data_IF_691949611015
#
_entry.id   IF_691949611015
#
_cell.length_a   1.000
_cell.length_b   1.000
_cell.length_c   1.000
_cell.angle_alpha   90.00
_cell.angle_beta   90.00
_cell.angle_gamma   90.00
#
_symmetry.space_group_name_H-M   'P 1'
#
loop_
_entity.id
_entity.type
_entity.pdbx_description
1 polymer ?
#
# COMPACT_ATOMS: atom_id res chain seq x y z
N UNK A 1 -23.14 8.53 25.04
CA UNK A 1 -21.78 7.85 25.18
C UNK A 1 -21.03 8.65 23.82
N UNK A 2 -20.54 9.55 23.29
CA UNK A 2 -19.70 9.58 22.27
C UNK A 2 -18.52 9.43 22.26
N UNK A 3 -18.58 7.77 21.61
CA UNK A 3 -17.38 7.48 20.84
C UNK A 3 -17.02 8.40 19.97
N UNK A 4 -15.08 8.30 20.58
CA UNK A 4 -13.94 8.73 19.88
C UNK A 4 -14.13 9.16 18.35
N UNK A 5 -14.32 10.33 18.03
CA UNK A 5 -13.95 11.03 16.60
C UNK A 5 -12.77 10.31 15.91
N UNK A 6 -12.60 9.17 15.71
CA UNK A 6 -10.88 9.14 15.09
C UNK A 6 -11.05 10.10 13.99
N UNK A 7 -9.53 10.54 14.32
CA UNK A 7 -9.16 12.01 13.76
C UNK A 7 -9.53 11.39 12.23
N UNK A 8 -10.53 12.26 11.33
CA UNK A 8 -10.52 11.52 9.65
C UNK A 8 -9.44 12.56 9.12
N UNK A 9 -8.68 11.00 8.71
CA UNK A 9 -7.48 11.49 8.03
C UNK A 9 -7.80 11.62 6.30
N UNK A 10 -8.11 12.81 5.70
CA UNK A 10 -8.57 12.66 3.78
C UNK A 10 -6.76 12.01 3.38
N UNK A 11 -6.74 11.25 2.80
CA UNK A 11 -5.54 10.16 2.45
C UNK A 11 -5.16 11.54 1.01
N UNK A 12 -6.17 11.99 0.40
CA UNK A 12 -5.95 12.74 -0.82
C UNK A 12 -4.56 13.94 -0.15
N UNK A 13 -5.00 14.80 0.82
CA UNK A 13 -4.46 16.09 1.14
C UNK A 13 -3.30 15.78 1.72
N UNK A 14 -2.96 13.99 2.67
CA UNK A 14 -1.93 13.74 3.26
C UNK A 14 -1.30 13.22 1.80
N UNK A 15 -1.62 12.60 1.13
CA UNK A 15 -0.79 12.56 -0.33
C UNK A 15 0.09 13.20 -0.78
N UNK A 16 -1.12 14.32 -0.88
CA UNK A 16 -0.49 15.96 -2.22
C UNK A 16 0.26 16.51 -1.20
N UNK A 17 0.02 16.96 0.07
CA UNK A 17 0.79 17.30 0.35
C UNK A 17 2.26 17.23 0.73
N UNK A 18 2.84 16.02 0.93
CA UNK A 18 3.83 15.87 1.31
C UNK A 18 5.14 16.23 -0.02
N UNK A 19 6.31 17.42 0.59
CA UNK A 19 7.05 17.14 -0.24
C UNK A 19 7.76 15.82 -0.63
N UNK A 20 8.55 15.63 -1.15
CA UNK A 20 9.59 14.15 -1.79
C UNK A 20 10.51 14.09 -0.26
N UNK A 21 9.66 13.19 0.63
CA UNK A 21 10.04 13.26 1.78
C UNK A 21 10.12 11.56 2.20
N UNK A 22 10.64 11.04 3.28
CA UNK A 22 10.82 9.51 3.47
C UNK A 22 8.90 9.47 3.63
N UNK A 23 8.70 8.10 3.03
CA UNK A 23 7.33 7.23 3.52
C UNK A 23 7.69 5.95 4.30
N UNK A 24 7.24 6.09 5.92
CA UNK A 24 6.71 5.09 6.46
C UNK A 24 6.30 4.18 6.39
N UNK A 25 6.26 2.88 6.30
CA UNK A 25 5.44 1.98 5.67
C UNK A 25 5.32 0.63 6.84
N UNK A 26 3.80 0.63 7.30
CA UNK A 26 3.48 -0.55 8.37
C UNK A 26 2.85 -1.48 7.17
N UNK A 27 3.59 -2.84 7.20
CA UNK A 27 2.92 -4.04 6.50
C UNK A 27 1.77 -4.90 7.49
N UNK A 28 0.90 -5.13 7.62
CA UNK A 28 -0.24 -5.91 8.53
C UNK A 28 0.13 -7.42 8.32
N UNK A 29 -0.64 -7.97 9.45
CA UNK A 29 -0.81 -8.94 9.20
C UNK A 29 -1.50 -9.60 8.31
N UNK A 30 -2.62 -9.33 7.96
CA UNK A 30 -3.52 -8.87 6.72
C UNK A 30 -2.70 -9.26 5.23
N UNK A 31 -1.94 -8.17 5.16
CA UNK A 31 -1.39 -7.96 3.98
C UNK A 31 -0.03 -9.12 3.75
N UNK A 32 0.43 -9.89 5.10
CA UNK A 32 0.89 -11.03 4.65
C UNK A 32 0.80 -12.12 4.40
N UNK A 33 -0.60 -12.39 5.23
CA UNK A 33 -1.54 -13.68 4.47
C UNK A 33 -2.09 -13.54 2.89
N UNK A 34 -2.68 -12.70 2.60
CA UNK A 34 -3.15 -12.13 1.28
C UNK A 34 -2.15 -12.70 0.44
N UNK A 35 -0.66 -12.48 0.32
CA UNK A 35 0.61 -12.37 -0.28
C UNK A 35 0.50 -13.84 -0.34
N UNK A 36 0.64 -14.71 0.93
CA UNK A 36 1.10 -15.91 0.78
C UNK A 36 -0.38 -16.61 0.03
N UNK A 37 -1.58 -16.20 0.40
CA UNK A 37 -2.21 -17.24 -0.36
C UNK A 37 -2.67 -16.97 -1.53
N UNK A 38 -1.87 -16.00 -2.58
CA UNK A 38 -1.98 -15.19 -3.58
C UNK A 38 -0.99 -15.79 -4.29
N UNK A 39 0.40 -16.67 -3.93
CA UNK A 39 2.00 -16.69 -4.35
C UNK A 39 1.90 -18.33 -3.49
N UNK A 40 1.36 -19.05 -2.65
CA UNK A 40 1.55 -20.24 -2.45
C UNK A 40 1.70 -21.65 -3.85
N UNK A 41 1.46 -20.64 -5.02
CA UNK A 41 1.89 -21.84 -6.17
C UNK A 41 3.25 -21.47 -7.11
N UNK A 42 3.37 -20.56 -6.55
CA UNK A 42 4.69 -19.39 -7.66
C UNK A 42 6.44 -19.68 -6.83
N UNK A 43 6.44 -19.95 -5.46
CA UNK A 43 7.50 -20.04 -4.84
C UNK A 43 8.06 -20.81 -3.88
N UNK A 44 8.99 -21.34 -4.17
CA UNK A 44 9.28 -22.91 -3.31
C UNK A 44 9.08 -22.13 -2.08
N UNK A 45 9.86 -20.77 -1.30
CA UNK A 45 9.97 -20.36 -0.12
C UNK A 45 9.14 -18.77 -0.10
N UNK A 46 8.08 -18.15 0.62
CA UNK A 46 8.37 -17.31 0.77
C UNK A 46 8.56 -16.30 2.53
N UNK A 47 9.17 -15.56 2.05
CA UNK A 47 10.09 -15.17 3.23
C UNK A 47 9.71 -13.55 3.79
N UNK A 48 9.73 -13.19 4.72
CA UNK A 48 9.29 -11.48 5.15
C UNK A 48 10.31 -10.15 4.59
N UNK A 49 11.58 -10.73 3.46
CA UNK A 49 12.51 -10.02 2.90
C UNK A 49 12.17 -10.11 1.50
N UNK A 50 11.15 -10.85 0.92
CA UNK A 50 10.38 -11.01 -0.56
C UNK A 50 9.51 -10.12 -0.88
N UNK A 51 8.55 -10.16 0.45
CA UNK A 51 6.97 -9.47 0.53
C UNK A 51 7.61 -7.99 1.02
N UNK A 52 8.92 -7.81 1.83
CA UNK A 52 9.43 -6.30 1.93
C UNK A 52 10.00 -5.58 0.74
N UNK A 53 10.63 -6.31 -0.31
CA UNK A 53 11.13 -6.16 -1.41
C UNK A 53 10.18 -6.06 -2.42
N UNK A 54 9.14 -6.85 -2.56
CA UNK A 54 7.43 -6.76 -3.68
C UNK A 54 7.02 -5.30 -3.11
N UNK A 55 6.76 -4.71 -1.81
CA UNK A 55 6.18 -4.18 -1.27
C UNK A 55 6.89 -2.26 -2.09
N UNK A 56 8.60 -2.67 -1.26
CA UNK A 56 9.11 -1.77 -2.05
C UNK A 56 9.44 -1.12 -3.60
N UNK A 57 9.38 -1.91 -4.58
CA UNK A 57 9.76 -1.91 -5.71
C UNK A 57 7.87 -0.95 -6.13
N UNK A 58 6.69 -2.00 -5.59
CA UNK A 58 5.31 -1.44 -6.12
C UNK A 58 5.14 0.04 -5.52
N UNK A 59 5.70 0.25 -4.31
CA UNK A 59 5.71 1.56 -3.60
C UNK A 59 6.32 2.82 -4.44
N UNK A 60 7.60 2.28 -4.46
CA UNK A 60 8.57 3.23 -5.41
C UNK A 60 8.25 3.64 -6.58
N UNK A 61 8.16 2.44 -7.79
CA UNK A 61 7.97 2.79 -9.31
C UNK A 61 5.84 2.97 -9.60
N UNK A 62 5.51 2.20 -8.81
CA UNK A 62 4.02 2.79 -8.75
C UNK A 62 3.13 3.61 -9.29
N UNK A 63 1.99 4.08 -9.34
CA UNK A 63 1.25 5.02 -9.70
C UNK A 63 0.05 5.20 -8.29
N UNK A 64 0.08 6.61 -8.13
CA UNK A 64 -0.82 6.33 -6.71
C UNK A 64 -2.42 7.41 -7.06
N UNK A 65 -3.32 6.53 -6.38
CA UNK A 65 -4.20 7.52 -6.51
C UNK A 65 -4.98 7.20 -5.03
N UNK A 66 -5.55 8.02 -4.46
CA UNK A 66 -6.42 8.53 -3.03
C UNK A 66 -7.43 8.75 -3.37
N UNK A 67 -8.49 8.11 -2.40
CA UNK A 67 -9.91 8.79 -2.43
C UNK A 67 -9.63 9.42 -0.90
N UNK A 68 -11.27 9.59 -0.25
CA UNK A 68 -10.58 10.15 1.43
C UNK A 68 -10.06 9.16 2.31
N UNK A 69 -10.63 8.04 1.85
CA UNK A 69 -10.15 7.10 2.91
C UNK A 69 -9.52 6.29 2.49
N UNK A 70 -8.72 5.98 1.12
CA UNK A 70 -7.95 4.86 1.00
C UNK A 70 -6.79 5.48 0.22
N UNK A 71 -5.92 4.55 -0.30
CA UNK A 71 -4.60 5.17 -1.17
C UNK A 71 -4.62 3.78 -1.85
N UNK A 72 -4.51 3.75 -3.01
CA UNK A 72 -4.33 2.48 -4.18
C UNK A 72 -3.09 3.39 -4.49
N UNK A 73 -2.13 2.14 -4.54
CA UNK A 73 -1.03 2.16 -5.68
C UNK A 73 -0.60 1.20 -6.83
N UNK A 74 -0.83 1.75 -7.97
CA UNK A 74 -0.82 0.47 -9.17
C UNK A 74 0.29 -0.16 -9.75
N UNK A 75 1.00 -0.78 -9.56
CA UNK A 75 2.27 -0.99 -10.63
C UNK A 75 1.65 -2.80 -11.91
N UNK A 76 2.30 -2.94 -12.37
CA UNK A 76 2.17 -3.56 -13.07
C UNK A 76 1.94 -4.93 -12.85
N UNK A 77 2.75 -5.11 -11.64
CA UNK A 77 2.65 -6.88 -11.07
C UNK A 77 1.92 -6.75 -9.99
N UNK A 78 1.38 -5.83 -8.80
CA UNK A 78 1.10 -5.97 -7.73
C UNK A 78 0.32 -4.44 -7.42
N UNK A 79 -1.43 -4.42 -7.00
CA UNK A 79 -1.39 -3.28 -6.63
C UNK A 79 -1.59 -3.51 -5.17
N UNK A 80 -1.33 -2.39 -4.28
CA UNK A 80 -1.36 -2.37 -3.03
C UNK A 80 -2.74 -1.22 -2.42
N UNK A 81 -3.31 -1.41 -1.68
CA UNK A 81 -4.26 -0.83 -0.74
C UNK A 81 -4.06 -0.71 0.66
N UNK A 82 -3.94 0.15 1.13
CA UNK A 82 -3.97 0.69 2.35
C UNK A 82 -4.31 2.39 2.66
N UNK A 83 -3.97 3.17 3.85
CA UNK A 83 -4.73 4.33 4.07
C UNK A 83 -3.14 4.81 4.84
N UNK A 84 -3.03 6.32 5.30
CA UNK A 84 -2.48 7.07 6.28
C UNK A 84 -3.08 6.51 7.82
N UNK A 85 -2.20 6.18 8.49
CA UNK A 85 -2.29 6.53 10.10
C UNK A 85 -1.37 7.86 10.67
N UNK A 86 -1.91 8.62 10.84
CA UNK A 86 -1.26 9.70 11.09
C UNK A 86 0.05 10.22 9.81
N UNK A 87 1.30 9.79 10.34
CA UNK A 87 2.45 10.55 8.86
C UNK A 87 2.64 8.46 8.32
N UNK A 88 2.18 7.53 9.01
CA UNK A 88 2.75 6.21 8.49
C UNK A 88 1.29 5.90 7.38
N UNK A 89 2.11 5.12 6.38
CA UNK A 89 1.24 4.64 5.50
C UNK A 89 0.87 2.86 6.00
N UNK A 90 -0.28 2.51 6.29
CA UNK A 90 -0.98 1.37 6.94
C UNK A 90 -1.37 0.57 5.57
N UNK A 91 -0.32 -0.51 5.18
CA UNK A 91 -0.77 -1.21 3.99
C UNK A 91 -2.01 -2.47 4.39
N UNK A 92 -3.19 -2.37 3.88
CA UNK A 92 -4.18 -3.29 4.59
C UNK A 92 -4.39 -4.83 3.43
N UNK A 93 -3.76 -4.50 2.38
CA UNK A 93 -3.48 -5.75 1.31
C UNK A 93 -3.35 -5.51 -0.20
N UNK A 94 -2.70 -7.00 -0.90
CA UNK A 94 -1.91 -6.83 -1.80
C UNK A 94 -2.84 -7.31 -3.14
N UNK A 95 -2.66 -7.23 -3.90
CA UNK A 95 -3.26 -8.06 -5.23
C UNK A 95 -2.87 -8.07 -6.37
N UNK A 96 -2.80 -8.98 -7.21
CA UNK A 96 -2.12 -9.24 -8.72
C UNK A 96 -2.84 -8.60 -9.52
N UNK A 97 -1.98 -7.51 -9.96
CA UNK A 97 -2.75 -6.37 -10.76
C UNK A 97 -3.55 -6.61 -11.70
N UNK A 98 -3.53 -7.74 -12.50
CA UNK A 98 -4.27 -8.73 -13.83
C UNK A 98 -5.86 -8.90 -12.69
N UNK A 99 -5.64 -9.08 -11.70
CA UNK A 99 -6.88 -9.70 -11.02
C UNK A 99 -7.38 -8.56 -10.71
N UNK A 100 -7.34 -7.12 -10.95
CA UNK A 100 -7.83 -6.09 -10.41
C UNK A 100 -9.28 -5.69 -11.14
N UNK A 101 -10.29 -5.56 -10.86
CA UNK A 101 -11.66 -5.32 -10.85
C UNK A 101 -11.94 -3.96 -11.79
N UNK A 102 -12.47 -4.18 -13.25
CA UNK A 102 -12.56 -3.07 -14.29
C UNK A 102 -13.25 -1.65 -13.59
N UNK A 103 -13.63 -1.51 -12.20
CA UNK A 103 -13.95 -0.71 -12.22
C UNK A 103 -12.54 0.14 -11.11
N UNK A 104 -11.95 -0.55 -11.20
CA UNK A 104 -10.81 -0.25 -9.74
C UNK A 104 -9.74 0.35 -11.22
N UNK A 105 -9.64 -0.36 -11.86
CA UNK A 105 -9.01 -0.05 -13.29
C UNK A 105 -8.96 1.03 -13.87
N UNK A 106 -10.23 1.94 -14.07
CA UNK A 106 -11.18 3.31 -14.42
C UNK A 106 -10.13 4.01 -13.39
N UNK A 107 -9.74 4.22 -12.23
CA UNK A 107 -9.24 5.06 -11.59
C UNK A 107 -7.72 4.87 -11.97
N UNK A 108 -6.96 4.13 -12.45
CA UNK A 108 -5.71 4.33 -12.82
C UNK A 108 -5.51 5.40 -13.75
N UNK A 109 -6.57 5.64 -14.27
CA UNK A 109 -6.28 6.61 -15.40
C UNK A 109 -5.91 8.32 -14.50
N UNK A 110 -6.56 8.16 -13.28
CA UNK A 110 -6.54 9.45 -12.54
C UNK A 110 -5.78 9.07 -11.49
N UNK A 111 -4.47 8.17 -11.81
CA UNK A 111 -3.30 7.86 -10.93
C UNK A 111 -1.89 8.51 -11.33
N UNK A 112 -1.36 9.00 -10.13
CA UNK A 112 -0.29 9.90 -9.96
C UNK A 112 0.97 9.27 -9.83
N UNK A 113 2.92 9.41 -10.43
CA UNK A 113 3.71 9.21 -9.48
C UNK A 113 3.97 9.98 -8.48
N UNK A 114 3.87 9.21 -7.13
CA UNK A 114 4.93 10.31 -6.23
C UNK A 114 6.59 9.68 -6.46
N UNK A 115 7.01 10.57 -6.11
CA UNK A 115 8.54 10.46 -6.14
C UNK A 115 9.01 10.60 -4.36
N UNK A 116 9.01 9.35 -4.02
CA UNK A 116 10.03 9.50 -2.80
C UNK A 116 11.26 9.35 -2.36
N UNK A 117 11.83 10.51 -1.65
CA UNK A 117 12.79 9.94 -1.71
C UNK A 117 13.47 9.07 -0.65
N UNK A 118 13.06 8.35 0.14
CA UNK A 118 13.32 7.06 1.18
C UNK A 118 12.02 6.24 1.50
N UNK A 119 12.06 5.39 1.16
CA UNK A 119 10.59 3.87 1.83
C UNK A 119 11.02 3.39 2.64
N UNK A 120 10.96 3.47 3.91
CA UNK A 120 11.00 2.75 5.21
C UNK A 120 10.01 1.37 5.18
N UNK A 121 10.04 0.62 5.05
CA UNK A 121 8.84 -0.86 5.74
C UNK A 121 9.70 -1.04 7.01
N UNK A 122 8.77 -1.58 7.36
CA UNK A 122 8.66 -1.24 9.06
C UNK A 122 7.30 -2.64 9.07
N UNK A 123 8.12 -4.01 8.87
CA UNK A 123 7.75 -5.11 9.12
C UNK A 123 6.77 -5.69 10.28
N UNK A 124 6.03 -6.27 10.82
CA UNK A 124 5.79 -6.41 12.22
C UNK A 124 6.71 -7.72 12.89
N UNK A 125 6.32 -7.30 14.27
CA UNK A 125 7.60 -8.73 14.58
C UNK A 125 6.34 -9.63 15.19
N UNK A 126 6.57 -10.93 14.37
CA UNK A 126 6.23 -11.65 15.14
C UNK A 126 6.57 -12.77 16.07
N UNK A 127 6.43 -12.56 17.40
CA UNK A 127 6.78 -13.29 18.39
C UNK A 127 6.08 -14.78 18.68
#
# INVERSE_FOLDING_TARGET
MSEECSDFIDNRAKLLVRPPSSLEVKITKHLIERFYQRKARDYKRIDLTLIRNVVYNVLRDGKYYATTSTVIVYHPTYTLIGCFDRDQMVLKTIIKTSELEEKLRKFMSKSYRVKWRNIIILTPKFK
#
